data_IF_841763073724
#
_entry.id   IF_841763073724
#
_cell.length_a   1.000
_cell.length_b   1.000
_cell.length_c   1.000
_cell.angle_alpha   90.00
_cell.angle_beta   90.00
_cell.angle_gamma   90.00
#
_symmetry.space_group_name_H-M   'P 1'
#
loop_
_entity.id
_entity.type
_entity.pdbx_description
1 polymer ?
#
# COMPACT_ATOMS: atom_id res chain seq x y z
N UNK A 1 -14.84 -31.89 4.94
CA UNK A 1 -14.55 -30.37 5.24
C UNK A 1 -14.91 -30.70 6.30
N UNK A 2 -13.60 -30.23 7.79
CA UNK A 2 -14.11 -30.29 8.79
C UNK A 2 -15.16 -28.74 9.28
N UNK A 3 -15.64 -28.75 10.48
CA UNK A 3 -16.33 -27.46 10.46
C UNK A 3 -15.77 -26.54 11.09
N UNK A 4 -14.66 -26.47 11.18
CA UNK A 4 -13.62 -25.45 11.12
C UNK A 4 -13.05 -24.51 9.73
N UNK A 5 -12.78 -25.30 8.56
CA UNK A 5 -13.34 -24.71 7.34
C UNK A 5 -14.24 -23.82 7.14
N UNK A 6 -15.35 -24.45 7.35
CA UNK A 6 -16.27 -23.12 7.15
C UNK A 6 -16.35 -21.79 8.05
N UNK A 7 -16.16 -21.91 8.73
CA UNK A 7 -15.54 -20.69 9.80
C UNK A 7 -14.50 -19.50 8.97
N UNK A 8 -13.49 -20.16 8.91
CA UNK A 8 -12.09 -19.60 8.27
C UNK A 8 -12.75 -19.28 6.92
N UNK A 9 -13.17 -19.89 6.13
CA UNK A 9 -13.45 -19.26 4.76
C UNK A 9 -14.55 -18.11 4.80
N UNK A 10 -15.52 -17.84 5.16
CA UNK A 10 -16.41 -17.02 5.94
C UNK A 10 -15.71 -15.45 6.53
N UNK A 11 -14.72 -16.05 7.53
CA UNK A 11 -13.46 -14.59 8.04
C UNK A 11 -13.08 -14.39 6.63
N UNK A 12 -12.19 -15.26 6.20
CA UNK A 12 -11.38 -14.71 4.93
C UNK A 12 -12.10 -13.74 3.90
N UNK A 13 -13.58 -14.68 3.10
CA UNK A 13 -14.30 -13.73 2.78
C UNK A 13 -14.46 -12.44 2.75
N UNK A 14 -14.99 -11.80 4.34
CA UNK A 14 -15.01 -10.05 5.16
C UNK A 14 -13.30 -9.63 5.00
N UNK A 15 -12.37 -10.40 5.11
CA UNK A 15 -10.56 -9.95 5.06
C UNK A 15 -11.04 -9.70 3.39
N UNK A 16 -11.20 -10.30 2.59
CA UNK A 16 -10.83 -10.35 0.83
C UNK A 16 -11.78 -8.83 0.74
N UNK A 17 -13.10 -8.87 1.17
CA UNK A 17 -14.05 -7.92 1.00
C UNK A 17 -13.62 -6.25 1.55
N UNK A 18 -13.23 -6.65 2.18
CA UNK A 18 -12.77 -5.05 3.03
C UNK A 18 -11.40 -4.69 2.23
N UNK A 19 -10.64 -5.48 2.38
CA UNK A 19 -9.05 -5.27 1.58
C UNK A 19 -9.57 -4.12 0.26
N UNK A 20 -10.23 -5.53 -0.63
CA UNK A 20 -10.75 -4.87 -2.05
C UNK A 20 -11.63 -3.62 -2.43
N UNK A 21 -12.22 -3.30 -1.58
CA UNK A 21 -13.42 -2.08 -1.44
C UNK A 21 -12.93 -1.24 -0.54
N UNK A 22 -12.15 -1.36 0.25
CA UNK A 22 -11.77 -0.48 1.19
C UNK A 22 -10.43 0.58 1.31
N UNK A 23 -9.71 -0.93 1.59
CA UNK A 23 -7.92 -0.58 1.87
C UNK A 23 -7.37 -0.14 0.75
N UNK A 24 -7.32 -1.51 -0.58
CA UNK A 24 -7.10 -1.02 -1.29
C UNK A 24 -7.08 0.88 -2.23
N UNK A 25 -8.58 0.94 -2.32
CA UNK A 25 -8.80 2.23 -2.67
C UNK A 25 -8.23 3.70 -1.94
N UNK A 26 -8.27 3.13 -0.77
CA UNK A 26 -8.07 4.36 0.17
C UNK A 26 -6.48 4.88 0.22
N UNK A 27 -5.80 3.46 0.46
CA UNK A 27 -4.77 3.73 -0.13
C UNK A 27 -3.79 4.54 -1.17
N UNK A 28 -4.65 4.18 -2.53
CA UNK A 28 -4.61 4.95 -3.62
C UNK A 28 -5.28 6.06 -3.47
N UNK A 29 -5.95 6.54 -3.12
CA UNK A 29 -6.42 7.66 -2.49
C UNK A 29 -5.69 9.06 -1.76
N UNK A 30 -5.11 8.27 -0.78
CA UNK A 30 -4.22 8.76 0.07
C UNK A 30 -2.93 9.00 -0.78
N UNK A 31 -2.64 7.91 -1.23
CA UNK A 31 -0.97 8.15 -2.09
C UNK A 31 -1.15 9.46 -3.21
N UNK A 32 -2.51 9.55 -3.91
CA UNK A 32 -2.76 10.45 -5.12
C UNK A 32 -2.52 11.46 -4.15
N UNK A 33 -3.19 12.09 -3.65
CA UNK A 33 -3.80 13.00 -2.69
C UNK A 33 -1.84 13.53 -1.88
N UNK A 34 -1.26 13.11 -1.10
CA UNK A 34 -0.44 13.36 -1.04
C UNK A 34 0.74 13.38 -2.12
N UNK A 35 0.80 13.11 -3.04
CA UNK A 35 1.51 13.79 -4.82
C UNK A 35 1.01 14.87 -4.90
N UNK A 36 -0.57 14.89 -4.94
CA UNK A 36 -0.84 16.40 -5.33
C UNK A 36 -0.57 17.71 -4.40
N UNK A 37 -0.30 17.49 -3.29
CA UNK A 37 0.23 18.17 -1.91
C UNK A 37 1.46 18.41 -2.43
N UNK A 38 2.41 17.26 -3.06
CA UNK A 38 3.85 17.20 -2.84
C UNK A 38 4.05 18.10 -4.63
N UNK A 39 3.00 18.21 -5.29
CA UNK A 39 2.92 19.25 -6.60
C UNK A 39 2.81 20.32 -6.56
N UNK A 40 1.89 20.85 -5.40
CA UNK A 40 1.54 22.04 -5.27
C UNK A 40 2.61 22.65 -4.18
N UNK A 41 3.16 22.08 -3.56
CA UNK A 41 3.77 22.24 -2.19
C UNK A 41 5.55 22.84 -3.62
N UNK A 42 5.99 22.19 -4.23
CA UNK A 42 7.17 21.89 -5.64
C UNK A 42 6.60 23.31 -6.21
N UNK A 43 5.31 23.52 -7.03
CA UNK A 43 5.28 24.62 -7.60
C UNK A 43 4.82 26.32 -7.09
N UNK A 44 4.62 26.07 -5.24
CA UNK A 44 4.33 27.21 -4.25
C UNK A 44 5.97 27.76 -4.48
N UNK A 45 7.43 26.54 -4.01
CA UNK A 45 8.62 26.81 -3.94
C UNK A 45 9.24 27.51 -5.23
N UNK A 46 8.97 27.40 -6.37
CA UNK A 46 9.35 27.29 -7.65
C UNK A 46 9.24 29.19 -8.30
N UNK A 47 7.64 29.34 -7.79
CA UNK A 47 6.86 30.56 -8.26
C UNK A 47 7.24 31.41 -7.27
N UNK A 48 7.54 31.01 -5.83
CA UNK A 48 7.93 32.01 -4.97
C UNK A 48 8.80 32.35 -4.59
N UNK A 49 10.08 32.05 -5.34
CA UNK A 49 11.78 31.99 -5.42
C UNK A 49 12.55 33.22 -4.46
N UNK A 50 11.81 34.35 -4.95
CA UNK A 50 12.23 35.63 -4.48
C UNK A 50 11.70 36.12 -3.56
N UNK A 51 10.67 35.48 -2.71
CA UNK A 51 10.29 36.12 -1.68
C UNK A 51 10.32 34.71 -0.35
N UNK A 52 11.14 35.17 0.78
CA UNK A 52 11.11 34.63 1.42
C UNK A 52 10.35 33.59 2.24
N UNK A 53 9.65 34.94 2.73
CA UNK A 53 8.23 34.03 3.68
C UNK A 53 7.40 33.03 2.73
N UNK A 54 7.31 33.31 1.54
CA UNK A 54 6.15 32.20 0.69
C UNK A 54 7.04 30.95 0.10
N UNK A 55 8.19 31.25 -0.06
CA UNK A 55 9.54 30.13 0.17
C UNK A 55 9.56 28.88 0.84
N UNK A 56 9.49 29.74 2.54
CA UNK A 56 9.06 28.95 3.66
C UNK A 56 7.77 27.95 3.84
N UNK A 57 6.82 28.60 3.37
CA UNK A 57 5.53 28.09 3.22
C UNK A 57 5.72 26.95 1.97
N UNK A 58 5.71 26.95 1.22
CA UNK A 58 6.15 26.20 0.23
C UNK A 58 6.94 24.97 0.58
N UNK A 59 8.16 25.03 0.98
CA UNK A 59 9.09 24.25 1.61
C UNK A 59 8.03 23.46 2.37
N UNK A 60 7.39 23.86 3.61
CA UNK A 60 6.28 22.89 4.46
C UNK A 60 5.59 21.89 3.66
N UNK A 61 5.10 22.64 2.53
CA UNK A 61 3.94 21.67 1.50
C UNK A 61 4.73 20.70 0.82
N UNK A 62 6.56 20.59 0.27
CA UNK A 62 6.95 19.69 -0.17
C UNK A 62 7.28 18.92 1.14
N UNK A 63 7.89 19.16 1.97
CA UNK A 63 7.95 18.30 2.95
C UNK A 63 6.87 17.57 3.69
N UNK A 64 5.75 18.02 4.22
CA UNK A 64 4.51 17.09 4.20
C UNK A 64 4.48 15.88 3.20
N UNK A 65 4.39 16.55 1.57
CA UNK A 65 4.58 15.64 0.46
C UNK A 65 5.40 14.16 0.45
N UNK A 66 6.89 14.90 1.20
CA UNK A 66 7.56 13.78 0.67
C UNK A 66 7.48 13.17 2.11
N UNK A 67 6.97 13.22 3.58
CA UNK A 67 6.78 12.47 4.61
C UNK A 67 5.83 11.56 4.23
N UNK A 68 4.98 12.05 3.76
CA UNK A 68 3.55 10.85 3.06
C UNK A 68 3.79 9.99 2.18
N UNK A 69 5.03 10.15 1.42
CA UNK A 69 5.57 9.34 -0.07
C UNK A 69 6.25 7.95 0.76
N UNK A 70 7.20 8.83 1.36
CA UNK A 70 7.90 7.87 2.40
C UNK A 70 7.73 6.33 3.06
N UNK A 71 6.59 7.32 3.90
CA UNK A 71 5.38 6.19 4.62
C UNK A 71 5.00 4.86 3.82
N UNK A 72 4.54 5.48 2.76
CA UNK A 72 4.01 4.41 1.35
C UNK A 72 5.35 3.58 1.01
N UNK A 73 6.25 3.73 0.77
CA UNK A 73 7.29 3.45 0.04
C UNK A 73 8.31 2.40 1.26
N UNK A 74 7.73 3.07 2.80
CA UNK A 74 8.22 2.06 3.67
C UNK A 74 7.26 1.01 3.90
N UNK A 75 6.02 1.21 3.99
CA UNK A 75 5.21 0.28 3.78
C UNK A 75 5.48 -1.27 3.43
N UNK A 76 5.69 -0.90 1.53
CA UNK A 76 6.41 -1.94 0.74
C UNK A 76 7.25 -2.88 0.84
N UNK A 77 8.68 -1.56 1.42
CA UNK A 77 9.80 -2.11 1.71
C UNK A 77 10.22 -3.24 3.27
N UNK A 78 9.13 -2.84 3.93
CA UNK A 78 8.70 -3.75 5.37
C UNK A 78 8.00 -5.26 4.56
N UNK A 79 7.19 -5.25 3.93
CA UNK A 79 6.34 -6.31 3.48
C UNK A 79 7.18 -7.14 2.29
N UNK A 80 8.04 -6.24 1.59
CA UNK A 80 8.60 -7.50 0.65
C UNK A 80 9.95 -8.29 2.16
N UNK A 81 10.63 -7.43 2.77
CA UNK A 81 11.01 -8.06 3.80
C UNK A 81 10.81 -8.91 4.65
N UNK A 82 9.29 -8.95 4.95
CA UNK A 82 8.99 -9.97 5.65
C UNK A 82 8.56 -10.95 4.41
N UNK A 83 8.31 -10.88 3.72
CA UNK A 83 7.73 -11.94 2.69
C UNK A 83 9.39 -12.77 2.28
N UNK A 84 10.42 -11.65 2.52
CA UNK A 84 11.64 -12.73 1.73
C UNK A 84 12.16 -13.55 3.31
N UNK A 85 11.91 -13.32 4.43
CA UNK A 85 12.70 -13.62 5.65
C UNK A 85 11.89 -14.87 5.64
N UNK A 86 10.70 -14.83 5.76
CA UNK A 86 9.85 -16.02 6.33
C UNK A 86 9.19 -17.02 5.23
N UNK A 87 9.99 -16.64 3.79
CA UNK A 87 9.35 -17.28 2.50
C UNK A 87 8.37 -17.83 2.11
N UNK A 88 7.51 -16.46 2.26
CA UNK A 88 5.81 -16.34 1.95
C UNK A 88 5.58 -15.78 0.46
N UNK A 89 6.57 -15.67 -0.44
CA UNK A 89 6.53 -15.30 -1.78
C UNK A 89 5.78 -15.91 -2.42
N UNK A 90 5.65 -16.85 -2.41
CA UNK A 90 4.68 -18.28 -3.23
C UNK A 90 3.23 -17.96 -2.89
N UNK A 91 2.88 -18.19 -1.38
CA UNK A 91 1.56 -18.43 -0.72
C UNK A 91 1.57 -17.20 -0.47
N UNK A 92 1.87 -15.93 -0.57
CA UNK A 92 1.08 -14.45 -0.75
C UNK A 92 0.55 -14.13 -2.49
N UNK A 93 1.57 -14.50 -3.43
CA UNK A 93 1.31 -14.27 -4.59
C UNK A 93 0.16 -14.83 -5.11
N UNK A 94 -0.29 -16.38 -4.54
CA UNK A 94 -1.13 -17.29 -4.64
C UNK A 94 -2.32 -16.48 -4.26
N UNK A 95 -2.40 -15.60 -2.86
CA UNK A 95 -3.22 -14.88 -2.06
C UNK A 95 -3.96 -13.74 -2.62
N UNK A 96 -3.14 -12.94 -3.47
CA UNK A 96 -2.99 -11.83 -3.89
C UNK A 96 -4.09 -12.07 -5.33
N UNK A 97 -4.12 -12.88 -5.99
CA UNK A 97 -5.25 -13.28 -7.41
C UNK A 97 -6.03 -14.14 -6.89
N UNK A 98 -7.50 -13.50 -7.45
CA UNK A 98 -8.06 -13.86 -6.95
C UNK A 98 -9.29 -15.36 -7.63
N UNK A 99 -7.75 -15.99 -8.04
CA UNK A 99 -7.99 -17.55 -8.06
C UNK A 99 -7.07 -18.16 -7.66
N UNK A 100 -7.36 -18.77 -6.26
CA UNK A 100 -7.04 -19.64 -5.77
C UNK A 100 -7.33 -21.39 -6.36
N UNK A 101 -7.99 -20.94 -7.71
CA UNK A 101 -7.88 -22.49 -8.69
C UNK A 101 -6.75 -22.74 -9.05
N UNK A 102 -6.21 -21.51 -9.10
CA UNK A 102 -4.88 -21.71 -10.61
C UNK A 102 -3.89 -22.75 -10.29
N UNK A 103 -3.46 -24.50 -10.98
CA UNK A 103 -2.55 -25.32 -10.09
C UNK A 103 -1.44 -24.87 -9.94
N UNK A 104 -1.05 -23.48 -10.80
CA UNK A 104 0.28 -22.98 -10.24
C UNK A 104 0.32 -22.99 -8.72
N UNK A 105 -0.47 -22.89 -7.85
CA UNK A 105 -0.73 -22.41 -6.40
C UNK A 105 -0.75 -23.60 -5.75
N UNK A 106 -0.80 -24.94 -5.93
CA UNK A 106 -0.85 -26.29 -5.64
C UNK A 106 0.25 -26.84 -4.42
N UNK A 107 1.39 -26.77 -4.93
CA UNK A 107 2.23 -26.66 -3.86
C UNK A 107 2.63 -25.36 -3.09
N UNK A 108 2.06 -23.79 -3.35
CA UNK A 108 2.38 -23.21 -2.68
C UNK A 108 2.15 -23.21 -0.64
N UNK A 109 0.98 -24.29 -0.55
CA UNK A 109 0.41 -24.05 0.89
C UNK A 109 1.29 -25.30 1.68
N UNK A 110 2.20 -26.34 1.01
CA UNK A 110 2.37 -27.77 1.02
C UNK A 110 3.73 -27.59 1.95
N UNK A 111 3.67 -27.43 3.33
CA UNK A 111 4.56 -27.77 4.14
C UNK A 111 4.98 -29.42 4.62
#
# INVERSE_FOLDING_TARGET
MSPQQKAVGEAAGFVTKLNDIIIYPLIALLTAVAFLVFLWGCTEYFMNATNDQAREQGVKHITYGIIGLVIMISAFAILSIATATFGLGNQLNCADHTNATNPACANAFKI
#
